data_IF_618573683877
#
_entry.id   IF_618573683877
#
_cell.length_a   1.000
_cell.length_b   1.000
_cell.length_c   1.000
_cell.angle_alpha   90.00
_cell.angle_beta   90.00
_cell.angle_gamma   90.00
#
_symmetry.space_group_name_H-M   'P 1'
#
loop_
_entity.id
_entity.type
_entity.pdbx_description
1 polymer ?
#
# COMPACT_ATOMS: atom_id res chain seq x y z
N UNK A 1 1.39 -10.93 47.23
CA UNK A 1 1.95 -11.93 46.93
C UNK A 1 2.90 -11.69 45.99
N UNK A 2 2.49 -11.50 44.96
CA UNK A 2 3.46 -10.99 43.63
C UNK A 2 4.53 -9.93 43.79
N UNK A 3 4.99 -9.39 44.59
CA UNK A 3 6.37 -8.68 45.37
C UNK A 3 7.17 -9.41 45.42
N UNK A 4 6.69 -10.14 46.67
CA UNK A 4 8.18 -11.12 46.85
C UNK A 4 8.40 -12.15 46.19
N UNK A 5 7.75 -12.91 45.27
CA UNK A 5 8.00 -13.66 44.03
C UNK A 5 9.19 -12.57 43.06
N UNK A 6 8.47 -11.09 43.04
CA UNK A 6 9.52 -10.75 42.04
C UNK A 6 10.77 -10.09 42.38
N UNK A 7 10.89 -10.07 43.86
CA UNK A 7 12.25 -9.63 44.91
C UNK A 7 12.81 -11.09 44.38
N UNK A 8 12.57 -11.94 44.71
CA UNK A 8 13.05 -13.59 44.75
C UNK A 8 13.34 -13.74 42.93
N UNK A 9 12.68 -13.77 42.06
CA UNK A 9 13.14 -13.67 40.97
C UNK A 9 14.30 -12.19 40.36
N UNK A 10 14.07 -11.44 41.32
CA UNK A 10 15.33 -10.67 41.24
C UNK A 10 16.67 -10.59 41.48
N UNK A 11 16.95 -11.73 42.67
CA UNK A 11 17.98 -11.63 43.46
C UNK A 11 18.26 -13.16 42.91
N UNK A 12 17.95 -13.71 42.15
CA UNK A 12 18.13 -15.23 41.58
C UNK A 12 18.84 -14.78 39.80
N UNK A 13 18.79 -13.81 39.76
CA UNK A 13 19.57 -13.42 38.56
C UNK A 13 18.05 -13.33 37.24
N UNK A 14 17.09 -13.41 37.66
CA UNK A 14 15.91 -13.95 36.36
C UNK A 14 15.51 -12.60 35.70
N UNK A 15 15.30 -12.91 34.51
CA UNK A 15 14.84 -11.38 34.12
C UNK A 15 13.16 -11.05 34.66
N UNK A 16 12.61 -10.66 35.33
CA UNK A 16 11.25 -10.16 35.70
C UNK A 16 10.35 -9.81 34.49
N UNK A 17 11.05 -9.02 33.45
CA UNK A 17 9.95 -8.61 32.65
C UNK A 17 9.43 -9.32 31.59
N UNK A 18 9.53 -10.54 31.70
CA UNK A 18 9.22 -11.20 30.73
C UNK A 18 7.55 -11.90 31.16
N UNK A 19 6.88 -11.14 30.09
CA UNK A 19 5.28 -12.16 30.53
C UNK A 19 5.08 -13.53 30.39
N UNK A 20 4.57 -13.59 31.22
CA UNK A 20 4.30 -15.49 31.05
C UNK A 20 3.61 -15.57 29.52
N UNK A 21 3.20 -14.54 28.72
CA UNK A 21 3.01 -14.71 27.26
C UNK A 21 3.97 -14.75 26.41
N UNK A 22 5.41 -14.18 26.76
CA UNK A 22 6.42 -13.71 26.07
C UNK A 22 7.21 -15.40 26.50
N UNK A 23 7.33 -15.75 27.47
CA UNK A 23 7.80 -16.87 27.98
C UNK A 23 7.06 -17.78 27.01
N UNK A 24 5.93 -17.89 26.91
CA UNK A 24 4.95 -18.66 26.54
C UNK A 24 5.07 -18.86 24.60
N UNK A 25 5.52 -17.39 24.08
CA UNK A 25 5.82 -17.55 22.62
C UNK A 25 6.85 -18.03 22.27
N UNK A 26 7.82 -18.19 23.44
CA UNK A 26 9.39 -18.38 22.92
C UNK A 26 9.82 -19.69 23.16
N UNK A 27 8.62 -20.55 24.19
CA UNK A 27 8.57 -21.90 23.97
C UNK A 27 7.90 -22.62 23.03
N UNK A 28 6.87 -21.69 22.30
CA UNK A 28 6.17 -21.90 21.06
C UNK A 28 7.05 -22.26 20.24
N UNK A 29 8.19 -21.28 19.48
CA UNK A 29 8.42 -20.72 18.82
C UNK A 29 9.76 -21.68 19.06
N UNK A 30 10.56 -22.27 20.05
CA UNK A 30 11.28 -23.34 19.90
C UNK A 30 11.30 -24.44 19.71
N UNK A 31 9.60 -24.66 20.16
CA UNK A 31 9.13 -26.32 19.73
C UNK A 31 8.91 -26.64 18.38
N UNK A 32 8.54 -24.77 17.81
CA UNK A 32 8.32 -25.40 16.20
C UNK A 32 9.69 -24.94 15.65
N UNK A 33 10.57 -24.45 16.06
CA UNK A 33 12.06 -24.81 15.36
C UNK A 33 12.38 -26.12 15.20
N UNK A 34 12.16 -26.91 16.77
CA UNK A 34 12.52 -28.24 17.07
C UNK A 34 11.94 -29.03 15.84
N UNK A 35 10.98 -29.49 15.80
CA UNK A 35 10.05 -29.92 14.96
C UNK A 35 10.29 -29.53 13.15
N UNK A 36 10.92 -28.12 12.86
CA UNK A 36 11.26 -28.52 11.54
C UNK A 36 12.08 -28.88 11.26
N UNK A 37 13.17 -28.84 11.87
CA UNK A 37 14.79 -29.82 11.83
C UNK A 37 14.51 -30.84 12.11
N UNK A 38 13.89 -31.38 12.87
CA UNK A 38 13.56 -33.04 12.56
C UNK A 38 12.87 -33.13 11.42
N UNK A 39 12.25 -32.85 10.92
CA UNK A 39 11.28 -32.93 9.46
C UNK A 39 12.17 -32.76 8.61
N UNK A 40 12.99 -31.89 8.39
CA UNK A 40 14.15 -32.02 7.32
C UNK A 40 15.53 -33.11 7.31
N UNK A 41 15.57 -33.41 8.35
CA UNK A 41 16.84 -34.74 8.92
C UNK A 41 15.54 -35.67 8.72
N UNK A 42 14.31 -36.12 8.69
CA UNK A 42 13.68 -37.49 8.70
C UNK A 42 13.41 -37.54 7.14
N UNK A 43 13.47 -36.34 6.21
CA UNK A 43 13.16 -36.06 5.07
C UNK A 43 14.55 -36.57 4.38
N UNK A 44 15.65 -36.10 4.46
CA UNK A 44 16.61 -35.88 4.14
C UNK A 44 17.36 -38.07 4.48
N UNK A 45 16.87 -38.58 5.15
CA UNK A 45 16.52 -39.75 5.83
C UNK A 45 15.70 -40.98 4.95
N UNK A 46 15.19 -40.57 4.48
CA UNK A 46 13.76 -41.22 3.19
C UNK A 46 13.91 -41.30 2.04
N UNK A 47 14.96 -39.42 1.60
CA UNK A 47 15.12 -39.49 0.44
C UNK A 47 16.22 -40.19 -0.51
N UNK A 48 15.56 -41.42 -0.95
CA UNK A 48 16.09 -41.78 -2.00
C UNK A 48 16.71 -41.61 -3.54
N UNK A 49 17.87 -41.87 -4.20
CA UNK A 49 18.24 -41.61 -5.11
C UNK A 49 16.35 -41.83 -5.97
N UNK A 50 16.38 -40.78 -6.97
CA UNK A 50 15.02 -41.46 -7.91
C UNK A 50 14.96 -42.41 -8.78
N UNK A 51 14.13 -43.08 -8.28
CA UNK A 51 14.23 -44.60 -8.95
C UNK A 51 13.93 -44.49 -10.84
N UNK A 52 13.10 -43.48 -10.31
CA UNK A 52 11.86 -43.15 -12.14
C UNK A 52 11.84 -42.12 -12.80
N UNK A 53 12.42 -41.61 -13.99
CA UNK A 53 12.15 -40.43 -14.68
C UNK A 53 10.96 -39.07 -13.93
N UNK A 54 9.80 -39.93 -13.82
CA UNK A 54 8.60 -39.21 -13.23
C UNK A 54 8.85 -38.55 -11.74
N UNK A 55 9.52 -39.33 -10.58
CA UNK A 55 9.80 -38.81 -9.16
C UNK A 55 11.05 -38.15 -9.88
N UNK A 56 12.06 -38.17 -10.45
CA UNK A 56 12.83 -36.68 -10.97
C UNK A 56 12.02 -35.65 -11.49
N UNK A 57 11.24 -35.69 -12.17
CA UNK A 57 10.07 -34.91 -12.21
C UNK A 57 9.22 -34.05 -10.97
N UNK A 58 8.70 -35.10 -10.40
CA UNK A 58 8.24 -34.92 -9.18
C UNK A 58 9.33 -33.87 -8.25
N UNK A 59 10.66 -34.27 -7.82
CA UNK A 59 11.34 -33.52 -7.24
C UNK A 59 11.63 -32.39 -7.57
N UNK A 60 11.77 -31.59 -8.92
CA UNK A 60 11.70 -30.97 -9.66
C UNK A 60 10.98 -30.01 -9.98
N UNK A 61 9.61 -30.60 -9.27
CA UNK A 61 8.52 -29.33 -9.33
C UNK A 61 8.31 -28.94 -8.03
N UNK A 62 8.45 -29.71 -6.83
CA UNK A 62 8.95 -29.36 -6.18
C UNK A 62 9.98 -28.12 -5.54
N UNK A 63 10.94 -28.58 -6.45
CA UNK A 63 12.28 -27.40 -6.53
C UNK A 63 11.91 -26.13 -7.08
N UNK A 64 11.02 -26.33 -7.74
CA UNK A 64 10.41 -25.20 -8.89
C UNK A 64 11.80 -24.32 -10.12
N UNK A 65 12.21 -26.13 -10.21
CA UNK A 65 12.76 -25.51 -11.59
C UNK A 65 11.96 -26.08 -12.86
N UNK A 66 10.99 -27.23 -12.53
CA UNK A 66 9.91 -27.01 -13.80
C UNK A 66 8.48 -26.02 -13.45
N UNK A 67 8.12 -25.84 -14.34
CA UNK A 67 6.79 -24.59 -14.61
C UNK A 67 5.32 -25.74 -14.11
N UNK A 68 4.92 -25.01 -13.36
CA UNK A 68 3.54 -25.43 -12.81
C UNK A 68 2.74 -26.18 -13.88
N UNK A 69 2.13 -27.27 -13.81
CA UNK A 69 1.18 -27.74 -14.91
C UNK A 69 -0.38 -27.58 -14.65
N UNK A 70 -1.56 -27.02 -14.89
CA UNK A 70 -1.48 -26.50 -16.21
C UNK A 70 -0.53 -24.96 -16.59
N UNK A 71 -0.20 -25.21 -18.05
CA UNK A 71 0.75 -23.50 -17.88
C UNK A 71 -0.13 -23.17 -17.68
N UNK A 72 0.58 -21.84 -17.05
CA UNK A 72 -0.59 -20.58 -16.47
C UNK A 72 0.80 -19.18 -16.59
N UNK A 73 0.25 -17.96 -18.01
CA UNK A 73 1.27 -17.24 -18.22
C UNK A 73 1.66 -15.99 -16.78
N UNK A 74 0.50 -16.33 -15.88
CA UNK A 74 0.85 -15.56 -14.87
C UNK A 74 1.35 -15.86 -13.35
N UNK A 75 1.91 -17.33 -13.98
CA UNK A 75 2.96 -17.87 -12.56
C UNK A 75 3.75 -17.09 -12.30
N UNK A 76 4.49 -16.77 -11.30
CA UNK A 76 4.95 -15.67 -10.33
C UNK A 76 4.31 -14.41 -10.17
N UNK A 77 3.02 -14.34 -10.78
CA UNK A 77 2.53 -12.48 -10.31
C UNK A 77 1.41 -13.07 -8.98
N UNK A 78 1.85 -13.66 -8.25
CA UNK A 78 0.67 -13.97 -7.61
C UNK A 78 0.44 -12.58 -6.10
N UNK A 79 1.19 -11.79 -6.23
CA UNK A 79 0.86 -10.38 -5.25
C UNK A 79 -0.15 -9.52 -5.69
N UNK A 80 -0.09 -9.23 -7.49
CA UNK A 80 -0.92 -8.21 -7.77
C UNK A 80 -1.87 -9.69 -8.23
N UNK A 81 -2.27 -10.43 -8.17
CA UNK A 81 -2.72 -11.28 -8.30
C UNK A 81 -4.70 -10.92 -7.51
N UNK A 82 -3.93 -10.79 -6.56
CA UNK A 82 -4.57 -10.91 -4.97
C UNK A 82 -5.26 -9.51 -4.96
N UNK A 83 -5.02 -8.65 -6.10
CA UNK A 83 -5.25 -7.08 -5.87
C UNK A 83 -6.44 -7.01 -6.63
N UNK A 84 -7.20 -6.18 -6.58
CA UNK A 84 -8.84 -6.28 -7.10
C UNK A 84 -8.51 -5.07 -8.06
N UNK A 85 -8.88 -5.77 -9.67
CA UNK A 85 -8.92 -4.39 -10.89
C UNK A 85 -9.54 -3.01 -10.47
N UNK A 86 -10.07 -2.71 -9.44
CA UNK A 86 -10.76 -1.36 -9.16
C UNK A 86 -9.36 -0.34 -8.37
N UNK A 87 -8.71 -1.17 -8.07
CA UNK A 87 -7.61 -0.69 -7.23
C UNK A 87 -6.82 -0.04 -8.44
N UNK A 88 -6.02 -0.71 -9.32
CA UNK A 88 -5.56 0.14 -10.67
C UNK A 88 -6.14 0.61 -11.29
N UNK A 89 -7.55 0.78 -11.78
CA UNK A 89 -8.10 1.68 -12.60
C UNK A 89 -9.33 3.51 -11.90
N UNK A 90 -9.12 2.97 -10.35
CA UNK A 90 -9.91 4.22 -9.78
C UNK A 90 -9.08 4.87 -8.84
N UNK A 91 -7.84 5.67 -9.49
CA UNK A 91 -7.23 5.84 -8.60
C UNK A 91 -7.66 7.76 -7.65
N UNK A 92 -9.20 7.80 -8.33
CA UNK A 92 -9.06 9.21 -7.74
C UNK A 92 -9.46 9.43 -6.49
N UNK A 93 -9.45 8.02 -5.61
CA UNK A 93 -9.59 7.96 -4.24
C UNK A 93 -8.37 8.60 -3.61
N UNK A 94 -7.33 8.89 -4.17
CA UNK A 94 -6.10 9.22 -3.77
C UNK A 94 -6.17 10.87 -4.05
N UNK A 95 -6.55 11.42 -5.42
CA UNK A 95 -6.39 12.42 -5.64
C UNK A 95 -7.42 13.82 -4.83
N UNK A 96 -8.54 13.46 -4.32
CA UNK A 96 -9.51 13.66 -3.66
C UNK A 96 -9.43 14.80 -2.48
N UNK A 97 -8.29 14.45 -1.33
CA UNK A 97 -7.39 14.93 -0.43
C UNK A 97 -6.65 15.95 -0.82
N UNK A 98 -5.88 16.64 -1.52
CA UNK A 98 -5.23 17.66 -1.74
C UNK A 98 -5.97 18.28 -3.12
N UNK A 99 -6.17 17.62 -4.37
CA UNK A 99 -5.95 18.46 -4.87
C UNK A 99 -7.58 19.20 -5.43
N UNK A 100 -7.30 20.43 -5.74
CA UNK A 100 -8.99 21.25 -5.99
C UNK A 100 -10.00 20.61 -7.00
N UNK A 101 -10.63 21.03 -6.42
CA UNK A 101 -12.02 20.22 -7.31
C UNK A 101 -12.24 20.85 -8.99
N UNK A 102 -12.08 22.10 -8.79
CA UNK A 102 -11.62 22.72 -10.21
C UNK A 102 -10.53 23.35 -10.61
N UNK A 103 -10.12 23.14 -11.80
CA UNK A 103 -9.17 24.18 -12.22
C UNK A 103 -8.01 23.43 -13.47
N UNK A 104 -7.29 23.83 -13.79
CA UNK A 104 -6.04 23.30 -14.90
C UNK A 104 -5.54 22.25 -14.16
N UNK A 105 -4.92 22.45 -12.47
CA UNK A 105 -4.59 21.55 -12.18
C UNK A 105 -5.10 19.90 -11.89
N UNK A 106 -6.48 20.30 -11.89
CA UNK A 106 -7.40 19.08 -11.23
C UNK A 106 -7.53 18.32 -12.91
N UNK A 107 -7.72 18.92 -14.30
CA UNK A 107 -7.14 18.46 -15.38
C UNK A 107 -6.51 17.94 -15.89
N UNK A 108 -5.16 18.69 -15.29
CA UNK A 108 -3.56 17.46 -15.33
C UNK A 108 -3.65 16.43 -14.84
N UNK A 109 -4.21 16.43 -13.46
CA UNK A 109 -4.23 15.04 -12.70
C UNK A 109 -5.19 14.26 -13.27
N UNK A 110 -6.19 14.59 -13.63
CA UNK A 110 -7.11 13.33 -14.27
C UNK A 110 -6.71 13.08 -15.58
N UNK A 111 -6.00 13.65 -15.95
CA UNK A 111 -4.80 12.51 -17.36
C UNK A 111 -3.76 11.76 -16.70
N UNK A 112 -3.29 12.18 -15.58
CA UNK A 112 -2.30 11.70 -14.98
C UNK A 112 -3.17 10.08 -14.63
N UNK A 113 -4.11 10.64 -13.92
CA UNK A 113 -5.07 9.07 -13.51
C UNK A 113 -5.42 8.07 -14.59
N UNK A 114 -5.82 8.84 -15.66
CA UNK A 114 -6.54 8.34 -17.08
C UNK A 114 -5.11 7.21 -17.56
N UNK A 115 -3.62 8.07 -17.66
CA UNK A 115 -2.70 7.61 -18.18
C UNK A 115 -2.21 6.05 -16.92
N UNK A 116 -2.32 6.33 -15.62
CA UNK A 116 -1.63 5.30 -14.71
C UNK A 116 -2.95 4.40 -14.54
N UNK A 117 -4.25 4.88 -14.94
CA UNK A 117 -4.99 3.52 -14.57
C UNK A 117 -5.11 2.25 -16.55
N UNK A 118 -4.40 2.74 -17.56
CA UNK A 118 -4.12 2.50 -19.10
C UNK A 118 -2.96 1.37 -18.56
N UNK A 119 -1.86 1.61 -17.45
CA UNK A 119 -0.81 0.72 -17.90
C UNK A 119 -0.43 -0.44 -16.62
N UNK A 120 -0.87 -1.34 -17.79
CA UNK A 120 -0.33 -3.21 -17.05
C UNK A 120 0.77 -3.41 -16.05
N UNK A 121 1.94 -2.46 -16.03
CA UNK A 121 3.32 -2.99 -16.63
C UNK A 121 3.72 -1.98 -14.86
N UNK A 122 3.10 -1.15 -14.03
CA UNK A 122 2.91 -0.64 -12.95
C UNK A 122 2.19 -1.59 -12.08
N UNK A 123 2.65 -1.86 -10.96
CA UNK A 123 1.99 -2.29 -9.66
C UNK A 123 1.39 -1.10 -9.07
N UNK A 124 -0.05 -1.39 -8.04
CA UNK A 124 -0.75 -0.12 -7.27
C UNK A 124 0.44 0.40 -6.17
N UNK A 125 1.01 0.03 -5.90
CA UNK A 125 1.86 0.46 -4.52
C UNK A 125 2.87 1.85 -5.63
N UNK A 126 3.20 1.27 -6.96
CA UNK A 126 3.97 2.31 -7.58
C UNK A 126 3.05 3.23 -8.25
N UNK A 127 1.74 2.84 -8.29
CA UNK A 127 0.93 3.91 -9.58
C UNK A 127 0.60 5.28 -8.00
N UNK A 128 0.44 4.62 -6.50
CA UNK A 128 0.64 5.46 -5.26
C UNK A 128 1.30 6.54 -5.16
N UNK A 129 2.64 5.87 -5.09
CA UNK A 129 3.77 6.83 -5.13
C UNK A 129 4.07 7.68 -6.30
N UNK A 130 3.97 7.46 -7.47
CA UNK A 130 3.41 8.48 -8.53
C UNK A 130 2.63 9.46 -8.57
N UNK A 131 1.50 9.27 -7.50
CA UNK A 131 1.06 10.50 -7.38
C UNK A 131 1.03 10.94 -6.35
N UNK A 132 1.62 10.42 -5.18
CA UNK A 132 2.29 11.38 -3.64
C UNK A 132 3.54 11.91 -4.36
N UNK A 133 4.28 11.99 -5.10
CA UNK A 133 5.31 12.51 -5.73
C UNK A 133 4.42 13.89 -6.09
N UNK A 134 3.62 13.59 -7.23
CA UNK A 134 3.08 15.34 -7.70
C UNK A 134 2.63 15.80 -6.46
N UNK A 135 2.08 15.31 -5.51
CA UNK A 135 1.41 15.98 -4.25
C UNK A 135 2.75 17.40 -3.66
N UNK A 136 3.68 16.05 -3.46
CA UNK A 136 5.07 16.89 -2.61
C UNK A 136 5.92 18.08 -4.01
N UNK A 137 5.36 17.46 -5.04
CA UNK A 137 6.02 18.96 -6.04
C UNK A 137 5.10 19.65 -5.92
N UNK A 138 3.64 19.86 -6.06
CA UNK A 138 2.71 20.98 -6.23
C UNK A 138 2.80 21.94 -4.56
N UNK A 139 3.40 21.09 -3.75
CA UNK A 139 3.65 21.85 -2.48
C UNK A 139 5.10 22.34 -2.35
N UNK A 140 5.85 21.91 -3.09
CA UNK A 140 7.07 23.27 -3.20
C UNK A 140 6.70 24.00 -3.61
N UNK A 141 6.11 23.70 -5.07
CA UNK A 141 5.86 24.90 -6.06
C UNK A 141 5.01 26.20 -6.05
N UNK A 142 4.33 25.96 -4.76
CA UNK A 142 3.12 26.24 -4.48
C UNK A 142 2.98 28.20 -4.90
N UNK A 143 3.95 28.72 -4.54
CA UNK A 143 4.60 30.08 -5.01
C UNK A 143 4.30 30.51 -6.49
N UNK A 144 4.74 29.61 -7.34
CA UNK A 144 4.79 29.49 -8.95
C UNK A 144 3.00 29.22 -8.96
N UNK A 145 2.37 28.46 -8.65
CA UNK A 145 0.91 28.37 -8.72
C UNK A 145 0.24 29.26 -8.87
N UNK A 146 0.58 30.29 -7.51
CA UNK A 146 -0.05 31.55 -7.24
C UNK A 146 0.10 32.73 -8.30
N UNK A 147 1.29 32.78 -8.84
CA UNK A 147 2.03 33.61 -9.89
C UNK A 147 1.35 32.94 -11.07
N UNK A 148 1.18 32.03 -11.45
CA UNK A 148 0.32 31.34 -12.50
C UNK A 148 -1.32 31.84 -12.58
N UNK A 149 -1.95 31.75 -11.68
CA UNK A 149 -3.43 32.28 -11.05
C UNK A 149 -4.09 30.70 -11.60
N UNK A 150 -3.43 29.50 -10.98
CA UNK A 150 -4.00 28.48 -11.43
C UNK A 150 -4.68 27.50 -10.05
N UNK A 151 -4.07 28.42 -8.99
CA UNK A 151 -4.89 28.07 -7.67
C UNK A 151 -5.99 29.59 -7.92
N UNK A 152 -6.96 29.52 -8.14
CA UNK A 152 -7.81 30.27 -8.40
C UNK A 152 -8.26 30.60 -6.67
N UNK A 153 -7.76 31.81 -5.99
CA UNK A 153 -7.98 32.42 -4.43
C UNK A 153 -9.56 33.03 -4.86
N UNK A 154 -10.76 32.02 -4.01
CA UNK A 154 -12.23 32.52 -4.09
C UNK A 154 -12.11 33.68 -3.82
N UNK A 155 -11.53 34.09 -3.31
CA UNK A 155 -11.57 35.53 -3.03
C UNK A 155 -11.92 36.83 -4.07
N UNK A 156 -11.96 36.04 -5.01
CA UNK A 156 -12.06 37.34 -6.68
C UNK A 156 -12.99 37.01 -7.10
N UNK A 157 -13.75 35.77 -6.58
CA UNK A 157 -15.48 35.21 -7.36
C UNK A 157 -16.60 36.12 -6.41
N UNK A 158 -15.79 36.25 -5.43
CA UNK A 158 -17.40 36.64 -4.08
C UNK A 158 -17.16 38.08 -4.66
N UNK A 159 -16.08 39.00 -4.75
CA UNK A 159 -15.68 40.71 -5.14
C UNK A 159 -16.63 40.99 -6.62
N UNK A 160 -16.63 40.08 -7.72
CA UNK A 160 -17.56 40.79 -8.91
C UNK A 160 -19.10 40.09 -8.72
N UNK A 161 -19.29 39.44 -7.81
CA UNK A 161 -20.88 39.52 -7.11
C UNK A 161 -21.87 40.56 -6.84
N UNK A 162 -21.00 41.20 -5.64
CA UNK A 162 -21.56 42.15 -5.37
C UNK A 162 -21.27 43.58 -5.95
N UNK A 163 -20.60 43.56 -7.08
CA UNK A 163 -20.70 45.08 -8.34
C UNK A 163 -21.83 45.32 -8.75
N UNK A 164 -22.50 44.43 -9.08
CA UNK A 164 -23.83 43.90 -10.90
C UNK A 164 -24.73 44.35 -9.99
N UNK A 165 -25.12 45.00 -9.05
CA UNK A 165 -26.75 45.56 -8.58
C UNK A 165 -26.95 46.92 -9.22
N UNK A 166 -27.28 47.16 -10.91
CA UNK A 166 -27.46 48.41 -11.20
C UNK A 166 -28.77 48.96 -10.40
N UNK A 167 -28.60 50.14 -9.52
CA UNK A 167 -29.88 50.82 -9.07
C UNK A 167 -30.69 51.23 -10.07
N UNK A 168 -31.49 50.65 -9.96
CA UNK A 168 -32.97 51.34 -10.98
C UNK A 168 -33.69 52.18 -9.87
N UNK A 169 -33.47 53.57 -10.15
CA UNK A 169 -34.43 55.10 -9.45
C UNK A 169 -34.25 56.16 -10.14
N UNK A 170 -35.69 56.53 -10.44
CA UNK A 170 -37.04 56.75 -10.29
C UNK A 170 -37.63 57.30 -11.31
N UNK A 171 -39.10 57.83 -10.98
CA UNK A 171 -39.46 58.63 -12.06
C UNK A 171 -41.03 58.92 -12.03
N UNK A 172 -41.68 59.60 -11.13
CA UNK A 172 -43.15 59.85 -10.91
C UNK A 172 -43.51 60.90 -11.67
N UNK A 173 -45.17 60.01 -12.03
CA UNK A 173 -45.93 61.24 -12.38
C UNK A 173 -46.07 62.08 -13.41
N UNK A 174 -47.27 62.50 -13.67
CA UNK A 174 -49.08 63.06 -13.25
C UNK A 174 -49.51 61.63 -13.06
#
# INVERSE_FOLDING_TARGET
MTRVVKDVAETLGGDVKQTETELLMKLLKTSEEGKASNLRDLKLAVTHPPSNYFQQMILWTEQGKIWKFPIDNEQGLDEEKKVYFTEHVFLEKYLEPWCPQKGPLRHFMELVCVGLSKNPYLTVDAKREHIEWFKNYFEEKKQLLKEVGALQDRELAQTLKSGCGVKGGNGLTP
#
